data_IF_430491958578
#
_entry.id   IF_430491958578
#
_cell.length_a   1.000
_cell.length_b   1.000
_cell.length_c   1.000
_cell.angle_alpha   90.00
_cell.angle_beta   90.00
_cell.angle_gamma   90.00
#
_symmetry.space_group_name_H-M   'P 1'
#
loop_
_entity.id
_entity.type
_entity.pdbx_description
1 polymer ?
#
# COMPACT_ATOMS: atom_id res chain seq x y z
N UNK A 1 26.53 -4.64 9.70
CA UNK A 1 25.74 -4.22 7.89
C UNK A 1 25.96 -5.70 7.26
N UNK A 2 24.90 -6.10 6.37
CA UNK A 2 25.14 -7.01 5.28
C UNK A 2 25.51 -6.92 4.54
N UNK A 3 26.28 -7.54 3.70
CA UNK A 3 26.54 -7.76 2.82
C UNK A 3 26.04 -8.05 1.61
N UNK A 4 26.47 -7.44 0.14
CA UNK A 4 25.71 -7.20 -0.93
C UNK A 4 24.57 -8.56 -1.30
N UNK A 5 25.27 -9.65 -1.38
CA UNK A 5 24.90 -11.06 -0.81
C UNK A 5 24.00 -11.72 0.03
N UNK A 6 24.48 -11.04 1.43
CA UNK A 6 23.60 -11.70 2.17
C UNK A 6 22.14 -10.71 1.85
N UNK A 7 21.97 -9.09 1.64
CA UNK A 7 21.27 -8.62 1.23
C UNK A 7 20.15 -8.86 0.38
N UNK A 8 20.59 -10.02 -1.02
CA UNK A 8 20.30 -10.35 -1.72
C UNK A 8 19.07 -11.15 -1.42
N UNK A 9 19.93 -12.43 -0.66
CA UNK A 9 19.25 -13.45 -0.10
C UNK A 9 18.06 -13.24 0.81
N UNK A 10 18.10 -12.31 1.62
CA UNK A 10 17.09 -11.45 2.28
C UNK A 10 15.97 -10.97 1.44
N UNK A 11 16.23 -10.15 0.89
CA UNK A 11 15.13 -9.19 -0.30
C UNK A 11 14.24 -10.45 -0.58
N UNK A 12 15.04 -11.74 -1.43
CA UNK A 12 14.10 -13.20 -1.63
C UNK A 12 13.35 -13.64 -1.11
N UNK A 13 14.14 -13.77 0.50
CA UNK A 13 13.02 -14.46 1.41
C UNK A 13 11.65 -13.30 1.51
N UNK A 14 12.01 -12.08 1.79
CA UNK A 14 10.84 -11.08 2.60
C UNK A 14 10.13 -10.92 1.21
N UNK A 15 10.10 -11.18 0.05
CA UNK A 15 9.67 -10.64 -1.21
C UNK A 15 8.63 -12.07 -1.12
N UNK A 16 9.07 -13.52 -1.05
CA UNK A 16 8.78 -14.83 -0.91
C UNK A 16 7.56 -14.17 -0.34
N UNK A 17 7.83 -14.37 1.40
CA UNK A 17 6.92 -14.21 2.37
C UNK A 17 5.51 -13.55 1.74
N UNK A 18 5.71 -12.21 1.56
CA UNK A 18 5.12 -10.70 1.26
C UNK A 18 4.10 -11.42 0.43
N UNK A 19 4.60 -12.30 -0.75
CA UNK A 19 3.82 -12.96 -1.99
C UNK A 19 2.87 -13.87 -1.98
N UNK A 20 3.56 -14.99 -0.94
CA UNK A 20 2.85 -16.25 -0.54
C UNK A 20 2.02 -16.80 0.87
N UNK A 21 2.35 -15.48 1.66
CA UNK A 21 1.73 -15.51 2.84
C UNK A 21 2.88 -16.34 3.90
N UNK A 22 3.71 -17.49 3.19
CA UNK A 22 4.16 -18.40 3.52
C UNK A 22 5.98 -18.54 3.47
N UNK A 23 6.95 -18.63 4.75
CA UNK A 23 8.20 -18.70 4.35
C UNK A 23 8.38 -19.86 3.33
N UNK A 24 9.63 -19.46 2.38
CA UNK A 24 10.10 -20.71 1.49
C UNK A 24 10.88 -21.37 2.21
N UNK A 25 10.94 -22.66 1.51
CA UNK A 25 11.76 -23.70 1.64
C UNK A 25 13.07 -23.31 0.95
N UNK A 26 14.55 -24.43 1.53
CA UNK A 26 15.47 -24.51 1.21
C UNK A 26 15.57 -24.49 -0.13
N UNK A 27 15.04 -25.41 -0.90
CA UNK A 27 14.49 -25.90 -2.39
C UNK A 27 14.20 -24.14 -3.33
N UNK A 28 13.14 -23.71 -2.95
CA UNK A 28 12.49 -22.73 -3.70
C UNK A 28 13.94 -21.95 -3.44
N UNK A 29 14.39 -21.53 -2.45
CA UNK A 29 15.29 -20.19 -2.29
C UNK A 29 16.46 -20.53 -3.00
N UNK A 30 16.98 -22.27 -3.38
CA UNK A 30 17.60 -22.54 -4.34
C UNK A 30 17.69 -22.26 -5.59
N UNK A 31 16.39 -22.32 -6.13
CA UNK A 31 15.93 -22.06 -7.09
C UNK A 31 15.72 -20.32 -7.11
N UNK A 32 15.50 -19.42 -6.82
CA UNK A 32 15.35 -18.28 -6.86
C UNK A 32 16.05 -17.52 -7.12
N UNK A 33 17.27 -17.94 -5.90
CA UNK A 33 18.80 -17.26 -5.91
C UNK A 33 19.52 -17.80 -7.10
N UNK A 34 19.10 -18.93 -7.96
CA UNK A 34 20.08 -19.02 -9.39
C UNK A 34 20.89 -20.00 -8.76
N UNK A 35 21.07 -20.61 -7.78
CA UNK A 35 21.92 -21.71 -6.97
C UNK A 35 22.21 -22.87 -7.08
N UNK A 36 23.06 -23.26 -7.28
CA UNK A 36 23.35 -25.11 -7.73
C UNK A 36 23.62 -25.65 -6.38
N UNK A 37 23.83 -24.93 -5.28
CA UNK A 37 23.29 -26.02 -4.02
C UNK A 37 23.51 -25.33 -3.16
N UNK A 38 22.11 -26.36 -2.23
CA UNK A 38 21.41 -26.18 -1.09
C UNK A 38 22.35 -25.66 -0.11
N UNK A 39 23.63 -26.02 -0.11
CA UNK A 39 24.74 -25.73 1.33
C UNK A 39 24.94 -24.27 1.30
N UNK A 40 25.33 -23.41 0.05
CA UNK A 40 25.68 -22.69 -0.40
C UNK A 40 24.39 -21.66 1.06
N UNK A 41 22.83 -22.06 -0.27
CA UNK A 41 21.70 -21.19 0.88
C UNK A 41 21.48 -21.18 2.26
N UNK A 42 21.53 -22.33 3.00
CA UNK A 42 21.82 -22.65 4.68
C UNK A 42 23.06 -21.98 5.01
N UNK A 43 24.47 -21.89 4.43
CA UNK A 43 25.45 -20.81 4.90
C UNK A 43 24.95 -19.93 5.25
N UNK A 44 24.19 -18.82 4.01
CA UNK A 44 23.69 -17.58 4.25
C UNK A 44 22.59 -17.15 5.35
N UNK A 45 21.78 -18.60 5.33
CA UNK A 45 20.62 -18.82 6.33
C UNK A 45 21.16 -18.06 7.68
N UNK A 46 22.38 -19.43 8.14
CA UNK A 46 23.02 -19.54 9.44
C UNK A 46 23.32 -17.63 9.47
N UNK A 47 24.19 -17.40 8.22
CA UNK A 47 24.80 -15.84 8.79
C UNK A 47 23.46 -14.58 8.95
N UNK A 48 22.58 -15.02 8.41
CA UNK A 48 21.79 -14.21 8.67
C UNK A 48 20.70 -13.93 9.94
N UNK A 49 20.83 -15.70 10.31
CA UNK A 49 20.29 -15.86 11.69
C UNK A 49 21.32 -15.34 12.85
N UNK A 50 22.21 -15.75 12.46
CA UNK A 50 23.35 -15.07 13.63
C UNK A 50 23.43 -13.55 13.49
N UNK A 51 23.04 -12.77 12.76
CA UNK A 51 22.96 -11.42 12.81
C UNK A 51 21.45 -10.75 13.12
N UNK A 52 20.68 -12.15 13.63
CA UNK A 52 19.71 -11.30 13.80
C UNK A 52 18.43 -11.52 13.09
N UNK A 53 18.80 -11.24 11.51
CA UNK A 53 17.71 -10.86 10.75
C UNK A 53 16.24 -11.74 10.21
N UNK A 54 16.62 -13.44 10.86
CA UNK A 54 15.95 -14.50 11.01
C UNK A 54 16.05 -15.49 12.25
N UNK A 55 15.00 -16.45 11.95
CA UNK A 55 14.91 -17.26 12.62
C UNK A 55 14.42 -18.67 12.02
N UNK A 56 15.50 -19.83 12.35
CA UNK A 56 14.92 -20.90 11.50
C UNK A 56 14.40 -22.00 13.06
N UNK A 57 13.02 -22.46 12.50
CA UNK A 57 12.30 -23.18 13.64
C UNK A 57 12.64 -24.64 12.66
N UNK A 58 12.07 -26.16 13.55
CA UNK A 58 12.10 -27.11 13.34
C UNK A 58 10.53 -27.07 12.40
N UNK A 59 10.88 -27.75 11.14
CA UNK A 59 10.02 -27.47 9.95
C UNK A 59 10.57 -27.47 8.52
N UNK A 60 9.66 -27.68 7.68
CA UNK A 60 9.95 -27.24 6.42
C UNK A 60 9.47 -26.21 5.53
N UNK A 61 9.58 -25.37 6.62
CA UNK A 61 8.82 -24.20 6.15
C UNK A 61 9.50 -23.12 7.21
N UNK A 62 10.65 -23.36 7.79
CA UNK A 62 10.65 -22.86 9.22
C UNK A 62 11.26 -21.59 9.75
N UNK A 63 11.64 -20.82 8.46
CA UNK A 63 12.26 -19.57 7.99
C UNK A 63 10.91 -18.54 8.62
N UNK A 64 11.45 -17.77 9.74
CA UNK A 64 10.85 -16.14 10.26
C UNK A 64 11.54 -15.30 10.02
N UNK A 65 11.49 -13.93 9.53
CA UNK A 65 11.95 -12.94 9.29
C UNK A 65 12.07 -12.37 11.11
N UNK A 66 13.06 -12.03 11.68
CA UNK A 66 13.11 -11.32 12.71
C UNK A 66 12.25 -10.09 12.73
N UNK A 67 12.31 -9.43 13.73
CA UNK A 67 11.30 -7.98 13.89
C UNK A 67 12.15 -7.02 13.56
N UNK A 68 13.56 -6.55 13.93
CA UNK A 68 14.33 -5.91 12.87
C UNK A 68 14.31 -5.93 11.53
N UNK A 69 13.86 -6.45 10.82
CA UNK A 69 13.86 -6.29 9.21
C UNK A 69 12.78 -5.80 8.87
N UNK A 70 11.24 -6.02 9.62
CA UNK A 70 9.97 -5.53 8.92
C UNK A 70 10.58 -3.70 9.95
N UNK A 71 11.10 -3.76 10.44
CA UNK A 71 11.23 -2.02 10.89
C UNK A 71 12.03 -1.48 10.32
N UNK A 72 13.39 -2.17 9.17
CA UNK A 72 14.24 -1.90 7.96
C UNK A 72 13.82 -1.68 6.68
N UNK A 73 12.89 -2.33 6.32
CA UNK A 73 12.19 -3.01 5.24
C UNK A 73 10.80 -1.83 4.93
N UNK A 74 10.35 -1.46 5.84
CA UNK A 74 8.91 -0.93 6.05
C UNK A 74 9.14 0.80 6.26
N UNK A 75 8.35 1.53 6.42
CA UNK A 75 8.06 3.22 6.41
C UNK A 75 6.97 3.08 7.08
N UNK A 76 6.76 3.65 8.34
CA UNK A 76 5.74 4.05 8.77
C UNK A 76 4.86 5.36 7.93
N UNK A 77 3.79 4.97 7.67
CA UNK A 77 3.09 6.19 6.67
C UNK A 77 1.63 6.44 7.64
N UNK A 78 1.90 8.23 7.91
CA UNK A 78 0.92 8.29 8.81
C UNK A 78 -0.68 7.98 7.91
N UNK A 79 -1.97 7.43 9.15
CA UNK A 79 -3.27 7.68 8.65
C UNK A 79 -3.44 9.07 8.80
N UNK A 80 -3.95 9.22 7.81
CA UNK A 80 -4.81 11.12 8.28
C UNK A 80 -5.88 10.94 8.25
N UNK A 81 -6.87 9.70 8.58
CA UNK A 81 -8.67 9.69 8.82
C UNK A 81 -8.83 9.05 8.17
N UNK A 82 -10.25 9.12 7.75
CA UNK A 82 -11.20 8.53 6.82
C UNK A 82 -11.32 9.16 5.06
N UNK A 83 -11.49 8.68 4.59
CA UNK A 83 -12.25 9.08 2.89
C UNK A 83 -13.57 8.49 2.71
N UNK A 84 -14.41 9.49 2.08
CA UNK A 84 -15.97 9.36 2.12
C UNK A 84 -16.64 9.49 3.16
N UNK A 85 -16.56 9.84 5.01
CA UNK A 85 -17.02 9.67 5.97
C UNK A 85 -17.93 11.12 5.95
N UNK A 86 -17.44 12.15 5.08
CA UNK A 86 -18.27 13.43 5.65
C UNK A 86 -17.55 13.91 6.61
N UNK A 87 -16.34 13.99 6.90
CA UNK A 87 -15.86 14.37 7.54
C UNK A 87 -14.29 15.13 7.10
N UNK A 88 -14.01 16.42 7.50
CA UNK A 88 -13.25 17.21 7.28
C UNK A 88 -11.68 16.50 7.37
N UNK A 89 -11.28 16.31 6.07
CA UNK A 89 -9.50 15.93 6.15
C UNK A 89 -8.95 17.22 6.95
N UNK A 90 -8.86 17.42 8.53
CA UNK A 90 -8.27 18.26 9.34
C UNK A 90 -6.68 17.85 8.86
N UNK A 91 -5.77 19.07 8.53
CA UNK A 91 -4.60 19.05 8.55
C UNK A 91 -4.04 18.19 9.71
N UNK A 92 -3.49 16.62 9.92
CA UNK A 92 -3.36 16.52 10.72
C UNK A 92 -1.66 16.52 10.80
N UNK A 93 -1.88 17.61 12.24
CA UNK A 93 -0.39 18.01 13.02
C UNK A 93 -0.75 16.70 13.96
N UNK A 94 0.30 15.26 13.55
CA UNK A 94 0.85 14.48 14.49
C UNK A 94 -0.89 13.45 14.46
N UNK A 95 -1.09 11.98 13.33
CA UNK A 95 -2.23 11.74 13.21
C UNK A 95 -2.85 11.05 14.48
N UNK A 96 -3.42 11.56 15.26
CA UNK A 96 -4.24 10.76 16.00
C UNK A 96 -4.84 9.15 15.63
N UNK A 97 -4.77 8.64 14.59
CA UNK A 97 -5.31 7.75 13.86
C UNK A 97 -3.98 6.51 13.94
N UNK A 98 -2.69 6.91 13.96
CA UNK A 98 -1.40 6.48 14.26
C UNK A 98 -1.03 6.41 12.71
N UNK A 99 -0.26 5.09 12.33
CA UNK A 99 0.36 5.13 11.34
C UNK A 99 0.57 3.52 10.73
N UNK A 100 0.41 3.09 9.79
CA UNK A 100 0.54 2.09 8.92
C UNK A 100 2.26 1.21 8.43
N UNK A 101 2.71 0.38 8.59
CA UNK A 101 3.99 -0.04 8.67
C UNK A 101 3.80 -0.54 7.10
N UNK A 102 4.50 0.53 6.22
CA UNK A 102 4.04 -0.16 4.89
C UNK A 102 5.68 -0.52 3.87
N UNK A 103 5.63 -1.70 3.14
CA UNK A 103 6.93 -2.03 2.52
C UNK A 103 7.76 -0.90 1.73
N UNK A 104 8.69 -0.53 1.77
CA UNK A 104 10.03 0.37 1.22
C UNK A 104 9.65 -0.12 -0.22
N UNK A 105 9.07 -1.56 -0.85
CA UNK A 105 8.78 -1.78 -2.01
C UNK A 105 7.25 -1.13 -3.03
N UNK A 106 6.82 -0.96 -1.74
CA UNK A 106 5.18 -0.23 -2.49
C UNK A 106 5.74 1.18 -2.92
N UNK A 107 6.82 1.96 -1.95
CA UNK A 107 7.16 3.22 -1.88
C UNK A 107 8.24 3.74 -3.20
N UNK A 108 7.85 3.97 -3.67
CA UNK A 108 8.73 4.18 -5.20
C UNK A 108 9.90 5.83 -4.84
N UNK A 109 9.13 6.55 -3.58
CA UNK A 109 10.10 7.83 -4.11
C UNK A 109 10.08 8.35 -2.14
N UNK A 110 10.19 9.49 -2.20
CA UNK A 110 10.03 10.06 -0.91
C UNK A 110 9.26 9.84 -0.11
N UNK A 111 8.87 9.45 1.02
CA UNK A 111 8.15 8.80 2.11
C UNK A 111 6.81 10.22 2.59
N UNK A 112 7.09 10.80 2.57
CA UNK A 112 6.41 12.25 3.02
C UNK A 112 5.86 12.33 1.64
N UNK A 113 5.74 12.02 0.85
CA UNK A 113 4.76 12.65 -0.65
C UNK A 113 3.56 11.24 -0.25
N UNK A 114 3.54 10.79 0.96
CA UNK A 114 2.33 9.52 0.94
C UNK A 114 1.61 9.34 1.84
N UNK A 115 0.50 9.58 2.32
CA UNK A 115 -0.50 9.01 3.53
C UNK A 115 -1.21 7.97 2.89
N UNK A 116 -1.95 7.62 4.18
CA UNK A 116 -3.33 6.64 4.31
C UNK A 116 -4.29 7.21 4.68
N UNK A 117 -5.85 6.53 4.09
CA UNK A 117 -6.91 7.17 4.70
C UNK A 117 -7.44 5.39 4.90
N UNK A 118 -8.45 5.62 5.92
CA UNK A 118 -9.36 4.60 5.88
C UNK A 118 -10.41 4.91 5.14
N UNK A 119 -10.70 3.65 4.33
CA UNK A 119 -12.19 3.86 3.40
C UNK A 119 -13.53 3.63 4.71
N UNK A 120 -14.48 5.09 4.07
CA UNK A 120 -15.85 4.27 5.00
C UNK A 120 -16.72 4.42 3.64
N UNK A 121 -17.49 3.20 3.28
CA UNK A 121 -18.75 3.67 2.37
C UNK A 121 -18.40 2.62 1.20
N UNK A 122 -19.23 1.99 0.36
CA UNK A 122 -19.04 1.46 -0.79
C UNK A 122 -18.77 2.05 -2.42
N UNK A 123 -18.80 3.38 -1.82
CA UNK A 123 -19.00 3.71 -3.36
C UNK A 123 -17.50 3.71 -4.60
N UNK A 124 -16.87 2.82 -4.17
CA UNK A 124 -15.72 2.69 -5.12
C UNK A 124 -14.99 1.17 -4.69
N UNK A 125 -15.94 0.36 -4.48
CA UNK A 125 -15.94 -1.44 -3.95
C UNK A 125 -15.77 -2.41 -5.00
N UNK A 126 -16.02 -1.59 -6.39
CA UNK A 126 -16.35 -2.76 -7.41
C UNK A 126 -14.75 -1.87 -8.39
N UNK A 127 -13.95 -0.75 -7.77
CA UNK A 127 -12.38 -0.40 -7.93
C UNK A 127 -11.44 -1.30 -7.53
N UNK A 128 -10.54 -1.72 -8.61
CA UNK A 128 -9.32 -2.39 -8.46
C UNK A 128 -7.72 -1.06 -8.29
N UNK A 129 -7.41 -1.58 -6.96
CA UNK A 129 -5.86 -1.14 -7.32
C UNK A 129 -4.77 -1.97 -7.49
N UNK A 130 -3.69 -2.41 -7.48
CA UNK A 130 -3.12 -3.33 -7.60
C UNK A 130 -3.71 -4.91 -7.66
N UNK A 131 -5.02 -5.34 -7.63
CA UNK A 131 -5.13 -6.25 -8.22
C UNK A 131 -6.33 -6.32 -6.59
N UNK A 132 -6.69 -5.15 -5.97
CA UNK A 132 -7.33 -5.03 -4.87
C UNK A 132 -8.41 -4.38 -4.74
N UNK A 133 -9.68 -5.03 -4.65
CA UNK A 133 -10.74 -3.92 -4.12
C UNK A 133 -10.95 -2.43 -3.01
N UNK A 134 -11.27 -1.59 -3.72
CA UNK A 134 -11.36 -0.48 -2.58
C UNK A 134 -13.23 -0.88 -1.92
N UNK A 135 -12.79 -1.61 -0.59
CA UNK A 135 -14.13 -2.05 0.59
C UNK A 135 -13.73 -1.27 1.49
N UNK A 136 -14.89 -1.50 1.96
CA UNK A 136 -15.10 -0.50 3.08
C UNK A 136 -14.54 -0.86 4.20
N UNK A 137 -14.03 -0.40 4.83
CA UNK A 137 -12.39 -0.61 5.96
C UNK A 137 -11.48 -0.86 5.87
N UNK A 138 -11.18 -0.47 4.07
CA UNK A 138 -10.05 -0.63 3.40
C UNK A 138 -8.59 -0.07 4.32
N UNK A 139 -7.77 0.22 3.74
CA UNK A 139 -6.62 1.52 4.17
C UNK A 139 -6.20 1.27 2.45
N UNK A 140 -6.51 2.18 2.19
CA UNK A 140 -5.56 3.18 0.67
C UNK A 140 -4.11 4.13 0.96
N UNK A 141 -3.27 3.69 0.28
CA UNK A 141 -2.44 4.65 0.27
C UNK A 141 -2.90 5.93 -0.81
N UNK A 142 -2.09 6.91 -0.49
CA UNK A 142 -2.22 8.48 -1.35
C UNK A 142 -0.92 8.74 -2.10
N UNK A 143 -0.81 9.19 -2.61
CA UNK A 143 0.69 9.84 -3.60
C UNK A 143 -0.27 11.14 -3.87
N UNK A 144 0.74 12.04 -3.03
CA UNK A 144 0.06 13.61 -2.95
C UNK A 144 0.21 14.20 -4.79
N UNK A 145 2.12 13.87 -4.60
CA UNK A 145 1.96 14.78 -6.11
C UNK A 145 1.58 14.37 -7.22
N UNK A 146 0.83 13.14 -7.19
CA UNK A 146 0.34 12.85 -8.91
C UNK A 146 -1.49 13.01 -8.74
N UNK A 147 -1.71 14.67 -9.34
CA UNK A 147 -2.40 15.38 -8.74
C UNK A 147 -3.30 15.72 -10.64
N UNK A 148 -2.52 14.70 -11.47
CA UNK A 148 -2.70 14.46 -12.96
C UNK A 148 -4.07 13.52 -13.20
N UNK A 149 -4.93 14.11 -13.33
CA UNK A 149 -6.50 13.52 -13.35
C UNK A 149 -6.72 13.26 -14.36
N UNK A 150 -7.32 11.91 -14.88
CA UNK A 150 -7.57 10.88 -15.77
C UNK A 150 -8.59 9.95 -15.44
N UNK A 151 -9.47 9.35 -16.78
CA UNK A 151 -10.56 8.19 -15.92
C UNK A 151 -10.36 6.95 -15.98
N UNK A 152 -9.12 6.66 -15.74
CA UNK A 152 -8.67 5.51 -15.35
C UNK A 152 -8.21 5.06 -13.67
N UNK A 153 -7.46 5.88 -12.95
CA UNK A 153 -7.48 6.40 -11.99
C UNK A 153 -7.96 6.74 -10.79
N UNK A 154 -8.42 6.43 -9.71
CA UNK A 154 -9.17 7.09 -8.29
C UNK A 154 -8.17 7.66 -7.83
N UNK A 155 -8.81 9.41 -7.22
CA UNK A 155 -8.05 10.46 -6.75
C UNK A 155 -8.53 10.90 -5.04
N UNK A 156 -8.10 11.14 -4.37
CA UNK A 156 -8.70 11.52 -3.39
C UNK A 156 -8.84 12.88 -3.85
N UNK A 157 -10.82 13.52 -3.89
CA UNK A 157 -10.43 14.38 -3.86
C UNK A 157 -11.22 15.47 -2.11
N UNK A 158 -10.95 16.95 -2.51
CA UNK A 158 -12.12 17.26 -0.92
C UNK A 158 -12.93 18.52 -1.82
N UNK A 159 -14.15 18.37 -1.50
CA UNK A 159 -15.43 18.86 -2.24
C UNK A 159 -16.25 19.94 -1.19
N UNK A 160 -16.16 20.89 -1.01
CA UNK A 160 -16.37 22.03 -0.12
C UNK A 160 -16.32 21.27 1.32
N UNK A 161 -14.92 20.79 1.43
CA UNK A 161 -14.39 20.56 2.80
C UNK A 161 -14.29 19.01 3.23
N UNK A 162 -14.54 18.32 2.45
CA UNK A 162 -15.23 16.77 1.97
C UNK A 162 -14.46 15.67 2.08
N UNK A 163 -13.82 15.15 2.32
CA UNK A 163 -13.34 13.77 1.64
C UNK A 163 -13.40 13.12 0.76
N UNK A 164 -13.63 12.74 -0.55
CA UNK A 164 -14.35 11.86 -1.28
C UNK A 164 -13.19 10.90 -2.26
N UNK A 165 -13.10 9.73 -2.30
CA UNK A 165 -12.43 8.71 -3.34
C UNK A 165 -13.20 8.66 -4.51
N UNK A 166 -13.05 9.15 -5.82
CA UNK A 166 -13.99 8.86 -7.34
C UNK A 166 -13.15 8.81 -8.45
N UNK A 167 -13.16 8.67 -9.38
CA UNK A 167 -12.99 8.65 -10.74
C UNK A 167 -12.79 10.06 -10.95
N UNK A 168 -12.14 10.51 -11.73
CA UNK A 168 -12.23 11.80 -12.63
C UNK A 168 -12.82 11.60 -14.14
N UNK A 169 -13.68 12.49 -14.64
CA UNK A 169 -14.61 12.69 -15.90
C UNK A 169 -14.78 14.23 -16.20
N UNK A 170 -14.19 14.59 -17.02
CA UNK A 170 -14.60 16.22 -17.52
C UNK A 170 -15.01 16.02 -19.21
N UNK A 171 -16.32 16.56 -19.43
CA UNK A 171 -16.79 16.86 -20.88
C UNK A 171 -16.25 18.76 -21.26
N UNK A 172 -16.95 19.08 -21.75
CA UNK A 172 -17.16 20.51 -22.73
C UNK A 172 -17.90 21.87 -21.64
N UNK A 173 -18.84 20.71 -20.27
CA UNK A 173 -19.44 21.62 -19.72
C UNK A 173 -19.60 21.52 -18.67
N UNK A 174 -19.13 20.27 -17.75
CA UNK A 174 -19.41 19.32 -16.78
C UNK A 174 -17.69 18.73 -16.39
N UNK A 175 -17.60 19.12 -14.77
CA UNK A 175 -16.68 17.76 -14.32
C UNK A 175 -17.49 17.01 -13.29
N UNK A 176 -17.21 15.82 -13.33
CA UNK A 176 -17.77 14.52 -12.39
C UNK A 176 -17.09 13.82 -11.86
N UNK A 177 -17.45 13.36 -10.73
CA UNK A 177 -16.88 12.71 -9.61
C UNK A 177 -17.18 11.26 -10.08
N UNK A 178 -17.01 10.55 -10.43
CA UNK A 178 -17.33 9.23 -10.83
C UNK A 178 -17.16 8.17 -9.61
N UNK A 179 -18.44 7.64 -9.19
CA UNK A 179 -18.28 6.01 -8.04
C UNK A 179 -18.06 5.15 -9.45
N UNK A 180 -17.00 4.09 -9.10
CA UNK A 180 -17.02 2.82 -8.99
C UNK A 180 -17.41 1.65 -7.78
N UNK A 181 -18.96 1.40 -7.96
CA UNK A 181 -19.36 0.60 -6.89
C UNK A 181 -20.19 -0.60 -7.93
N UNK A 182 -20.20 -1.65 -7.15
CA UNK A 182 -21.46 -2.93 -7.17
C UNK A 182 -22.89 -2.53 -6.51
N UNK A 183 -22.86 -1.32 -5.75
CA UNK A 183 -24.22 -0.98 -5.85
C UNK A 183 -24.84 0.57 -6.66
N UNK A 184 -26.38 0.35 -7.13
CA UNK A 184 -26.34 1.09 -8.39
C UNK A 184 -27.11 2.47 -7.38
N UNK A 185 -27.02 2.87 -6.21
CA UNK A 185 -27.39 3.82 -5.58
C UNK A 185 -26.48 5.16 -5.55
N UNK A 186 -25.38 4.89 -5.59
CA UNK A 186 -23.92 5.96 -6.16
C UNK A 186 -24.44 6.28 -7.13
N UNK A 187 -24.42 7.60 -7.11
CA UNK A 187 -24.82 8.40 -8.19
C UNK A 187 -23.21 9.34 -8.70
N UNK A 188 -23.10 9.83 -10.22
CA UNK A 188 -22.19 10.74 -10.15
C UNK A 188 -22.60 12.14 -9.59
N UNK A 189 -21.35 13.02 -8.77
CA UNK A 189 -21.30 13.97 -8.48
C UNK A 189 -20.91 14.99 -9.60
N UNK A 190 -21.57 15.80 -10.22
CA UNK A 190 -21.90 16.68 -10.67
C UNK A 190 -21.13 18.10 -10.28
N UNK A 191 -19.86 18.30 -10.25
CA UNK A 191 -19.51 19.71 -9.74
C UNK A 191 -19.89 21.12 -10.55
N UNK A 192 -20.19 22.01 -9.61
CA UNK A 192 -20.59 23.64 -10.45
C UNK A 192 -19.44 24.45 -10.14
N UNK A 193 -19.24 25.62 -10.95
CA UNK A 193 -18.53 26.44 -10.75
C UNK A 193 -18.14 27.22 -9.10
N UNK A 194 -19.24 27.06 -8.37
CA UNK A 194 -19.48 27.56 -7.01
C UNK A 194 -18.45 26.40 -6.18
N UNK A 195 -18.53 24.85 -6.37
CA UNK A 195 -18.37 24.39 -5.38
C UNK A 195 -16.13 24.56 -5.73
N UNK A 196 -16.15 24.14 -3.90
CA UNK A 196 -14.29 24.50 -3.87
C UNK A 196 -14.36 22.90 -3.73
N UNK A 197 -13.23 22.82 -4.69
CA UNK A 197 -12.55 21.07 -5.09
C UNK A 197 -10.86 21.62 -5.40
N UNK A 198 -10.55 20.28 -4.65
CA UNK A 198 -8.86 20.26 -4.72
C UNK A 198 -8.93 18.59 -4.98
N UNK A 199 -8.04 18.42 -5.66
CA UNK A 199 -7.18 16.96 -5.77
C UNK A 199 -5.99 16.72 -4.86
N UNK A 200 -6.10 15.90 -3.92
CA UNK A 200 -5.35 15.75 -2.74
C UNK A 200 -4.01 14.83 -2.95
N UNK A 201 -4.34 13.95 -4.09
CA UNK A 201 -3.17 12.73 -4.86
C UNK A 201 -4.17 11.96 -5.40
N UNK A 202 -3.02 10.78 -6.03
CA UNK A 202 -4.07 9.56 -6.34
C UNK A 202 -3.90 8.62 -5.16
N UNK A 203 -5.36 7.46 -5.75
CA UNK A 203 -4.43 5.64 -5.01
C UNK A 203 -3.87 5.21 -5.79
N UNK A 204 -3.00 4.65 -4.86
CA UNK A 204 -1.91 4.07 -5.69
C UNK A 204 -1.61 2.42 -5.18
N UNK A 205 -1.89 2.29 -3.84
CA UNK A 205 -2.22 1.22 -3.52
C UNK A 205 -3.26 0.59 -2.23
N UNK A 206 -3.96 -0.53 -2.41
CA UNK A 206 -5.14 -0.68 -1.27
C UNK A 206 -4.49 -1.59 0.04
N UNK A 207 -4.38 -1.69 0.76
CA UNK A 207 -4.37 -3.07 1.87
C UNK A 207 -5.76 -3.17 2.46
N UNK A 208 -6.38 -4.71 2.42
CA UNK A 208 -7.51 -5.01 2.96
C UNK A 208 -7.14 -6.25 4.06
N UNK A 209 -7.52 -5.71 5.68
CA UNK A 209 -6.91 -6.65 6.34
C UNK A 209 -8.12 -7.68 7.27
#
# INVERSE_FOLDING_TARGET
>A
MLTEKQQKVLDVITDFISRNVKSPTIEELTILLAQKSKRWVVQYLENLERKGFLTRGSGYRGITLGNSIWFQSTLNIPILGYANAGTPLVEASQSEYGVLPISKKIIYWDETNYFVLKVEGTSMNNFEVSGKSVENGSYILVKKDEVNTNSKDAFLFIVNGWATIKKYKQDAENVYLLPESKDDFHKPIILSSEDNISVNGKVVYVFNF
#
